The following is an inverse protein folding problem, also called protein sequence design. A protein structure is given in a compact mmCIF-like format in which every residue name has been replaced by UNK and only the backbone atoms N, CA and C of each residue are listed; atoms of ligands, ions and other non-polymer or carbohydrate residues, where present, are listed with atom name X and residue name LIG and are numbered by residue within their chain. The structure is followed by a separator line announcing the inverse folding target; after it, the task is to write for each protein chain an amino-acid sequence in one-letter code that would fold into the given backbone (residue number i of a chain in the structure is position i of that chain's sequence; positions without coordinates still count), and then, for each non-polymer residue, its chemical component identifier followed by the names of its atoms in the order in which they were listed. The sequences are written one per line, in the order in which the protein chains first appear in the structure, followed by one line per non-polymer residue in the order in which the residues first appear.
data_IF_151679298222
#
_entry.id   IF_151679298222
#
_cell.length_a   1.000
_cell.length_b   1.000
_cell.length_c   1.000
_cell.angle_alpha   90.00
_cell.angle_beta   90.00
_cell.angle_gamma   90.00
#
_symmetry.space_group_name_H-M   'P 1'
#
loop_
_entity.id
_entity.type
_entity.pdbx_description
1 polymer ?
#
# COMPACT_ATOMS: atom_id res chain seq x y z
N UNK A 1 -18.88 38.91 10.69
CA UNK A 1 -18.99 38.08 9.37
C UNK A 1 -17.56 36.89 9.82
N UNK A 2 -17.88 35.44 9.64
CA UNK A 2 -17.27 34.62 9.89
C UNK A 2 -17.50 34.19 8.47
N UNK A 3 -15.59 33.78 7.80
CA UNK A 3 -15.45 33.54 6.50
C UNK A 3 -16.31 32.21 6.51
N UNK A 4 -16.81 31.37 5.28
CA UNK A 4 -17.59 30.17 4.90
C UNK A 4 -16.15 29.30 5.14
N UNK A 5 -16.87 28.15 5.63
CA UNK A 5 -15.62 27.21 6.56
C UNK A 5 -15.16 26.48 4.51
N UNK A 6 -14.78 26.38 4.21
CA UNK A 6 -14.35 25.40 2.90
C UNK A 6 -14.51 23.85 2.58
N UNK A 7 -15.52 23.94 2.63
CA UNK A 7 -16.13 22.50 2.39
C UNK A 7 -15.58 21.54 1.43
N UNK A 8 -15.32 20.17 1.93
CA UNK A 8 -14.62 19.12 1.76
C UNK A 8 -14.81 18.63 0.54
N UNK A 9 -15.78 19.34 -0.79
CA UNK A 9 -16.36 19.44 -2.04
C UNK A 9 -15.06 20.04 -2.40
N UNK A 10 -14.95 21.17 -1.94
CA UNK A 10 -13.87 22.39 -2.88
C UNK A 10 -12.44 21.67 -2.44
N UNK A 11 -12.55 21.40 -1.76
CA UNK A 11 -10.64 20.55 -1.65
C UNK A 11 -10.46 19.48 -2.63
N UNK A 12 -11.90 18.20 -2.73
CA UNK A 12 -11.71 16.96 -3.61
C UNK A 12 -11.80 17.39 -5.10
N UNK A 13 -12.05 18.84 -5.57
CA UNK A 13 -12.50 19.51 -6.87
C UNK A 13 -11.00 20.07 -7.29
N UNK A 14 -10.03 20.52 -6.42
CA UNK A 14 -8.98 21.52 -6.33
C UNK A 14 -8.05 20.03 -6.80
N UNK A 15 -8.20 19.13 -6.25
CA UNK A 15 -7.58 18.14 -6.17
C UNK A 15 -7.61 17.40 -7.36
N UNK A 16 -8.85 17.17 -7.95
CA UNK A 16 -8.80 16.81 -9.33
C UNK A 16 -8.10 17.86 -10.35
N UNK A 17 -8.56 18.54 -10.59
CA UNK A 17 -8.27 19.46 -11.35
C UNK A 17 -6.33 19.63 -11.43
N UNK A 18 -5.97 19.25 -10.16
CA UNK A 18 -4.33 19.60 -10.17
C UNK A 18 -3.36 18.39 -10.91
N UNK A 19 -4.61 17.39 -10.68
CA UNK A 19 -4.04 16.31 -11.49
C UNK A 19 -4.58 15.82 -13.13
N UNK A 20 -4.97 16.56 -13.34
CA UNK A 20 -5.90 16.77 -14.45
C UNK A 20 -4.83 18.02 -15.51
N UNK A 21 -4.35 18.77 -15.18
CA UNK A 21 -2.96 19.87 -15.27
C UNK A 21 -2.04 19.08 -15.52
N UNK A 22 -1.48 17.96 -14.70
CA UNK A 22 -0.12 16.99 -15.34
C UNK A 22 -0.24 16.13 -16.55
N UNK A 23 -1.43 15.77 -16.94
CA UNK A 23 -1.65 15.03 -18.32
C UNK A 23 -0.79 15.60 -19.54
N UNK A 24 0.55 15.88 -19.45
CA UNK A 24 1.34 15.65 -20.89
C UNK A 24 1.04 14.25 -21.45
N UNK A 25 0.94 14.49 -23.17
CA UNK A 25 0.73 13.24 -23.46
C UNK A 25 2.26 12.07 -23.45
N UNK A 26 2.44 11.81 -22.90
CA UNK A 26 3.60 10.27 -22.94
C UNK A 26 3.83 10.24 -24.50
N UNK A 27 4.90 10.49 -25.08
CA UNK A 27 5.36 9.78 -26.06
C UNK A 27 5.30 8.20 -26.31
N UNK A 28 4.43 7.68 -26.72
CA UNK A 28 3.79 6.13 -27.17
C UNK A 28 5.40 5.50 -27.10
N UNK A 29 5.92 4.68 -25.93
CA UNK A 29 6.70 3.80 -25.86
C UNK A 29 6.41 2.32 -26.97
N UNK A 30 6.95 1.87 -27.37
CA UNK A 30 6.47 0.56 -28.16
C UNK A 30 5.63 -0.35 -26.56
N UNK A 31 5.12 -1.36 -27.13
CA UNK A 31 4.33 -1.84 -26.33
C UNK A 31 5.20 -2.98 -25.69
N UNK A 32 5.44 -2.80 -24.42
CA UNK A 32 6.57 -4.06 -24.05
C UNK A 32 5.39 -4.90 -23.28
N UNK A 33 5.18 -6.24 -23.34
CA UNK A 33 4.78 -7.17 -22.67
C UNK A 33 4.03 -7.06 -21.31
N UNK A 34 3.03 -6.57 -21.33
CA UNK A 34 2.37 -6.32 -19.90
C UNK A 34 2.89 -7.55 -18.43
N UNK A 35 3.50 -6.30 -17.74
CA UNK A 35 4.06 -7.58 -16.78
C UNK A 35 3.21 -6.68 -15.47
N UNK A 36 3.43 -7.54 -14.54
CA UNK A 36 2.51 -7.41 -13.21
C UNK A 36 3.81 -6.82 -12.16
N UNK A 37 2.84 -5.13 -11.40
CA UNK A 37 3.99 -4.45 -10.95
C UNK A 37 3.41 -4.93 -9.33
N UNK A 38 3.64 -5.80 -8.60
CA UNK A 38 3.58 -5.78 -7.36
C UNK A 38 3.64 -5.14 -6.54
N UNK A 39 3.00 -4.34 -5.43
CA UNK A 39 2.88 -3.66 -4.44
C UNK A 39 3.40 -4.47 -2.80
N UNK A 40 3.09 -5.30 -3.23
CA UNK A 40 4.15 -6.81 -2.12
C UNK A 40 4.75 -7.03 -2.31
N UNK A 41 5.17 -7.48 -1.65
CA UNK A 41 4.84 -8.14 0.04
C UNK A 41 5.38 -7.00 1.13
N UNK A 42 5.72 -5.84 0.49
CA UNK A 42 6.87 -4.57 0.88
C UNK A 42 5.33 -4.14 2.06
N UNK A 43 5.67 -2.84 3.02
CA UNK A 43 4.63 -2.08 3.39
C UNK A 43 4.98 -0.99 2.43
N UNK A 44 6.23 -0.36 2.01
CA UNK A 44 6.22 0.28 1.07
C UNK A 44 5.86 -0.02 -0.68
N UNK A 45 4.68 0.93 -1.17
CA UNK A 45 4.50 1.00 -2.35
C UNK A 45 4.24 1.45 -3.32
N UNK A 46 5.06 0.65 -4.63
CA UNK A 46 6.04 1.39 -5.81
C UNK A 46 5.21 2.66 -5.73
N UNK A 47 6.31 3.74 -6.54
CA UNK A 47 6.03 5.39 -7.10
C UNK A 47 5.64 5.09 -8.63
N UNK A 48 5.64 3.59 -9.39
CA UNK A 48 5.46 3.05 -10.25
C UNK A 48 4.04 2.50 -10.33
N UNK A 49 2.79 2.47 -11.89
CA UNK A 49 1.83 2.00 -12.16
C UNK A 49 1.94 0.71 -12.93
N UNK A 50 0.81 0.14 -13.00
CA UNK A 50 0.65 -1.52 -13.44
C UNK A 50 0.19 -0.69 -14.96
N UNK A 51 0.63 -1.74 -15.93
CA UNK A 51 0.55 -1.18 -17.42
C UNK A 51 -0.87 -0.08 -17.64
N UNK A 52 -0.85 0.20 -18.25
CA UNK A 52 -2.41 0.92 -18.67
C UNK A 52 -3.33 0.48 -19.58
N UNK A 53 -4.57 0.46 -18.70
CA UNK A 53 -5.94 -0.21 -19.60
C UNK A 53 -5.98 -1.77 -18.91
N UNK A 54 -4.55 -2.01 -18.15
CA UNK A 54 -5.21 -3.35 -17.26
C UNK A 54 -5.61 -3.58 -15.70
N UNK A 55 -5.87 -4.44 -15.54
CA UNK A 55 -6.33 -4.28 -13.64
C UNK A 55 -5.87 -6.03 -13.91
N UNK A 56 -4.57 -5.42 -11.94
CA UNK A 56 -4.60 -5.77 -11.26
C UNK A 56 -4.83 -6.47 -10.08
N UNK A 57 -4.88 -7.62 -9.51
CA UNK A 57 -4.95 -8.34 -8.24
C UNK A 57 -4.06 -8.73 -7.70
N UNK A 58 -4.03 -7.77 -6.36
CA UNK A 58 -3.26 -8.61 -5.59
C UNK A 58 -4.00 -8.98 -3.95
N UNK A 59 -3.19 -10.55 -3.85
CA UNK A 59 -4.11 -10.83 -2.39
C UNK A 59 -3.20 -11.80 -1.47
N UNK A 60 -3.43 -11.91 -0.20
CA UNK A 60 -2.23 -12.23 0.44
C UNK A 60 -3.23 -12.75 1.75
N UNK A 61 -2.92 -13.70 2.34
CA UNK A 61 -2.83 -14.48 3.68
C UNK A 61 -1.74 -13.70 4.56
N UNK A 62 -2.70 -13.55 5.70
CA UNK A 62 -1.53 -12.63 6.64
C UNK A 62 -1.79 -13.39 8.36
N UNK A 63 -0.85 -14.14 8.62
CA UNK A 63 -1.23 -14.40 10.37
C UNK A 63 0.19 -13.56 11.03
N UNK A 64 -0.86 -12.68 12.04
CA UNK A 64 0.23 -11.88 13.08
C UNK A 64 -0.35 -12.35 14.35
N UNK A 65 0.92 -11.84 15.55
CA UNK A 65 0.66 -12.11 16.46
C UNK A 65 1.23 -10.77 17.79
N UNK A 66 0.48 -10.83 18.57
CA UNK A 66 0.58 -10.16 19.63
C UNK A 66 0.85 -8.00 19.05
N UNK A 67 -0.29 -7.87 18.27
CA UNK A 67 -0.79 -6.94 18.36
C UNK A 67 -0.86 -5.81 19.52
N UNK A 68 -1.33 -4.81 20.10
CA UNK A 68 -1.44 -3.99 20.99
C UNK A 68 -3.02 -3.62 20.71
N UNK A 69 -4.04 -4.50 19.69
CA UNK A 69 -5.35 -4.53 19.64
C UNK A 69 -5.45 -6.15 19.99
N UNK A 70 -5.14 -6.80 19.55
CA UNK A 70 -4.97 -8.58 19.39
C UNK A 70 -3.86 -9.33 19.89
N UNK A 71 -4.50 -10.32 20.59
CA UNK A 71 -3.25 -11.39 20.75
C UNK A 71 -2.68 -12.48 19.10
N UNK A 72 -3.77 -12.57 18.64
CA UNK A 72 -3.45 -13.05 17.18
C UNK A 72 -4.60 -12.70 16.10
N UNK A 73 -4.32 -13.06 14.60
CA UNK A 73 -4.95 -12.58 14.26
C UNK A 73 -4.60 -13.30 12.53
N UNK A 74 -5.75 -13.55 11.98
CA UNK A 74 -5.36 -14.26 10.35
C UNK A 74 -6.36 -13.73 9.32
N UNK A 75 -6.02 -12.98 8.43
CA UNK A 75 -6.26 -12.05 7.79
C UNK A 75 -6.37 -12.46 6.29
N UNK A 76 -6.98 -12.20 5.27
CA UNK A 76 -7.13 -11.89 4.10
C UNK A 76 -7.04 -10.52 3.26
N UNK A 77 -5.91 -10.19 2.98
CA UNK A 77 -5.61 -8.80 2.21
C UNK A 77 -5.65 -8.70 0.73
N UNK A 78 -6.27 -7.62 0.11
CA UNK A 78 -6.90 -7.25 -1.16
C UNK A 78 -6.68 -5.76 -1.95
N UNK A 79 -6.22 -6.46 -2.52
CA UNK A 79 -5.77 -4.71 -3.40
C UNK A 79 -5.87 -5.01 -4.97
N UNK A 80 -6.85 -4.24 -5.84
CA UNK A 80 -7.12 -4.14 -7.19
C UNK A 80 -6.64 -2.50 -7.64
N UNK A 81 -5.71 -2.66 -8.47
CA UNK A 81 -5.38 -1.75 -9.21
C UNK A 81 -5.36 -1.69 -10.89
N UNK A 82 -5.64 -0.35 -11.10
CA UNK A 82 -6.31 0.10 -12.29
C UNK A 82 -5.62 1.18 -13.31
N UNK A 83 -4.43 1.14 -13.89
CA UNK A 83 -3.95 2.45 -14.68
C UNK A 83 -5.09 2.69 -15.58
N UNK A 84 -6.04 3.96 -15.28
CA UNK A 84 -6.87 4.11 -16.67
C UNK A 84 -6.12 5.38 -17.52
N UNK A 85 -4.98 5.80 -17.23
CA UNK A 85 -4.27 7.03 -17.81
C UNK A 85 -2.44 6.17 -17.40
N UNK A 86 -1.85 6.92 -18.21
CA UNK A 86 0.06 6.67 -18.34
C UNK A 86 0.12 6.87 -16.47
N UNK A 87 -0.38 8.04 -16.12
CA UNK A 87 -0.07 8.72 -15.01
C UNK A 87 -1.07 8.54 -13.65
N UNK A 88 -2.37 7.97 -13.97
CA UNK A 88 -3.08 8.16 -13.17
C UNK A 88 -4.03 6.30 -12.86
N UNK A 89 -3.36 5.92 -11.50
CA UNK A 89 -4.50 4.58 -10.97
C UNK A 89 -5.23 4.56 -10.33
N UNK A 90 -5.98 3.61 -10.31
CA UNK A 90 -7.11 3.29 -9.59
C UNK A 90 -7.53 2.54 -8.71
N UNK A 91 -6.80 2.16 -7.00
CA UNK A 91 -7.20 1.39 -6.23
C UNK A 91 -8.47 1.10 -5.42
N UNK A 92 -8.64 0.22 -5.15
CA UNK A 92 -9.12 -0.58 -4.20
C UNK A 92 -8.68 -1.18 -3.04
N UNK A 93 -8.47 -1.07 -1.59
CA UNK A 93 -8.19 -2.20 -0.72
C UNK A 93 -9.05 -2.45 0.00
N UNK A 94 -9.04 -3.77 0.40
CA UNK A 94 -9.87 -4.49 1.14
C UNK A 94 -9.14 -5.43 2.06
N UNK A 95 -10.19 -5.59 3.60
CA UNK A 95 -10.04 -6.95 4.01
C UNK A 95 -10.53 -7.76 4.31
N UNK A 96 -11.57 -8.75 3.43
CA UNK A 96 -12.56 -9.44 2.75
C UNK A 96 -12.98 -10.43 4.45
N UNK A 97 -11.98 -11.11 5.01
CA UNK A 97 -11.57 -11.79 5.69
C UNK A 97 -10.88 -11.72 7.32
N UNK A 98 -11.11 -11.73 8.02
CA UNK A 98 -9.88 -11.51 9.42
C UNK A 98 -11.17 -12.65 10.61
N UNK A 99 -9.96 -13.50 11.19
CA UNK A 99 -9.60 -14.18 12.27
C UNK A 99 -9.13 -13.49 13.22
N UNK A 100 -9.89 -13.15 14.41
CA UNK A 100 -9.44 -11.95 15.59
C UNK A 100 -9.28 -12.86 16.83
N UNK A 101 -8.57 -13.12 17.52
CA UNK A 101 -8.39 -13.25 19.26
C UNK A 101 -8.34 -12.24 19.70
N UNK A 102 -8.63 -11.62 20.63
CA UNK A 102 -8.55 -10.65 21.39
C UNK A 102 -9.27 -11.20 22.90
N UNK A 103 -8.59 -10.59 24.28
CA UNK A 103 -8.66 -11.49 25.74
C UNK A 103 -9.13 -12.97 25.73
N UNK A 104 -8.69 -13.29 25.08
CA UNK A 104 -8.81 -15.23 24.91
C UNK A 104 -10.43 -15.34 24.07
N UNK A 105 -11.08 -14.43 23.29
CA UNK A 105 -11.92 -14.88 22.68
C UNK A 105 -11.86 -14.53 21.21
N UNK A 106 -12.27 -15.55 20.38
CA UNK A 106 -12.05 -15.62 19.30
C UNK A 106 -13.66 -14.77 18.52
N UNK A 107 -12.86 -13.87 17.30
CA UNK A 107 -14.63 -13.01 16.43
C UNK A 107 -14.05 -13.57 15.38
N UNK A 108 -15.01 -13.63 14.39
CA UNK A 108 -14.49 -13.17 12.71
C UNK A 108 -15.10 -12.01 12.16
N UNK A 109 -14.54 -11.65 11.34
CA UNK A 109 -15.37 -10.12 10.39
C UNK A 109 -14.48 -10.26 9.64
N UNK A 110 -15.04 -8.70 8.94
CA UNK A 110 -13.93 -8.16 7.61
C UNK A 110 -13.66 -7.16 7.96
N UNK A 111 -12.16 -6.35 7.66
CA UNK A 111 -11.21 -5.22 7.84
C UNK A 111 -12.28 -4.19 6.97
N UNK A 112 -11.41 -3.55 6.86
CA UNK A 112 -11.50 -2.49 6.30
C UNK A 112 -11.97 -2.19 4.67
N UNK A 113 -12.69 -0.97 3.91
CA UNK A 113 -12.68 -0.86 2.26
C UNK A 113 -12.21 0.33 2.26
N UNK A 114 -11.63 0.56 1.21
CA UNK A 114 -10.63 1.98 1.07
C UNK A 114 -10.95 1.87 -0.61
N UNK A 115 -11.01 3.24 -1.19
CA UNK A 115 -10.88 3.44 -1.87
C UNK A 115 -9.63 4.45 -2.55
N UNK A 116 -9.33 4.33 -3.29
CA UNK A 116 -7.91 5.07 -3.51
C UNK A 116 -7.41 5.65 -5.18
N UNK A 117 -6.43 6.87 -5.43
CA UNK A 117 -6.06 7.17 -6.47
C UNK A 117 -4.11 7.06 -6.15
N UNK A 118 -3.63 7.17 -7.57
CA UNK A 118 -2.24 7.05 -7.50
C UNK A 118 -1.91 7.96 -8.97
N UNK A 119 -0.95 9.09 -8.74
CA UNK A 119 -0.84 9.94 -9.83
C UNK A 119 0.71 10.16 -9.53
N UNK A 120 1.03 9.76 -10.70
CA UNK A 120 2.64 9.75 -11.23
C UNK A 120 2.75 11.27 -11.65
N UNK A 121 3.92 12.15 -10.44
CA UNK A 121 3.83 13.20 -10.61
C UNK A 121 5.33 13.51 -11.41
N UNK A 122 6.25 12.55 -10.94
CA UNK A 122 7.56 12.94 -12.02
C UNK A 122 8.08 11.16 -12.40
N UNK A 123 8.17 10.73 -13.29
CA UNK A 123 9.06 9.77 -14.11
C UNK A 123 10.19 10.00 -14.11
N UNK A 124 10.62 8.84 -13.25
CA UNK A 124 12.02 9.10 -13.44
C UNK A 124 12.49 7.35 -14.34
N UNK A 125 14.03 7.32 -14.13
CA UNK A 125 15.07 6.31 -14.91
C UNK A 125 15.57 6.16 -14.05
N UNK A 126 16.27 4.51 -13.79
CA UNK A 126 17.56 4.04 -13.40
C UNK A 126 17.57 4.70 -11.66
N UNK A 127 18.47 5.57 -11.77
CA UNK A 127 19.14 5.76 -10.71
C UNK A 127 17.83 6.95 -10.08
N UNK A 128 17.29 8.41 -11.53
CA UNK A 128 16.41 9.07 -10.67
C UNK A 128 14.88 8.74 -10.53
N UNK A 129 14.64 9.10 -9.35
CA UNK A 129 13.65 8.50 -8.53
C UNK A 129 12.62 8.84 -9.65
N UNK A 130 11.39 7.92 -9.93
CA UNK A 130 9.98 8.02 -10.40
C UNK A 130 9.13 8.45 -8.69
N UNK A 131 8.27 9.68 -9.16
CA UNK A 131 7.84 9.75 -7.51
C UNK A 131 6.08 10.25 -8.04
N UNK A 132 5.57 9.53 -6.86
CA UNK A 132 4.17 9.53 -7.13
C UNK A 132 3.64 9.94 -5.55
N UNK A 133 2.09 10.29 -5.92
CA UNK A 133 1.24 10.84 -4.74
C UNK A 133 0.10 9.78 -4.73
N UNK A 134 -0.33 9.04 -3.35
CA UNK A 134 -1.16 8.52 -3.75
C UNK A 134 -2.69 9.12 -2.12
N UNK A 135 -3.61 8.97 -2.66
CA UNK A 135 -4.90 9.24 -1.24
C UNK A 135 -5.75 7.97 -1.89
N UNK A 136 -5.69 7.60 -0.40
CA UNK A 136 -6.99 6.16 0.27
C UNK A 136 -7.75 6.99 1.02
N UNK A 137 -8.74 7.37 0.90
CA UNK A 137 -10.38 6.97 1.51
C UNK A 137 -10.70 5.86 2.25
N UNK A 138 -11.08 5.76 3.67
CA UNK A 138 -12.20 4.44 4.03
C UNK A 138 -13.35 4.71 3.56
N UNK A 139 -14.27 4.00 3.03
CA UNK A 139 -15.28 3.95 2.53
C UNK A 139 -16.15 2.97 3.74
N UNK A 140 -15.32 1.95 3.94
CA UNK A 140 -16.15 0.97 5.31
C UNK A 140 -14.76 0.71 6.13
N UNK A 141 -15.48 1.03 7.28
CA UNK A 141 -14.01 0.65 8.49
C UNK A 141 -13.96 -1.10 8.69
N UNK A 142 -15.39 -1.76 8.60
CA UNK A 142 -15.23 -3.40 8.87
C UNK A 142 -15.27 -3.33 10.38
N UNK A 143 -15.28 -4.51 10.81
CA UNK A 143 -15.62 -5.34 12.28
C UNK A 143 -14.58 -5.74 12.68
N UNK A 144 -13.29 -5.44 12.20
CA UNK A 144 -12.41 -6.52 13.15
C UNK A 144 -11.33 -5.55 13.54
N UNK A 145 -10.21 -6.12 14.23
CA UNK A 145 -9.20 -4.59 15.08
C UNK A 145 -8.22 -5.17 13.93
N UNK A 146 -7.63 -3.80 13.10
CA UNK A 146 -6.33 -3.24 12.92
C UNK A 146 -4.89 -3.63 13.60
N UNK A 147 -4.42 -3.59 12.52
CA UNK A 147 -2.78 -4.19 12.98
C UNK A 147 -2.43 -2.87 14.06
N UNK A 148 -2.65 -1.47 13.64
CA UNK A 148 -2.26 -0.58 14.66
C UNK A 148 -3.90 0.11 15.25
N UNK A 149 -3.45 0.69 16.63
CA UNK A 149 -4.82 1.37 17.32
C UNK A 149 -5.34 2.57 16.39
N UNK A 150 -6.75 2.42 16.11
CA UNK A 150 -7.39 3.53 15.36
C UNK A 150 -7.26 2.96 13.75
N UNK A 151 -8.36 3.21 13.01
CA UNK A 151 -8.81 3.28 11.42
C UNK A 151 -8.10 4.65 10.86
N UNK A 152 -7.18 4.15 9.89
CA UNK A 152 -7.02 5.52 9.31
C UNK A 152 -8.13 5.97 7.83
N UNK A 153 -8.63 7.06 7.66
CA UNK A 153 -9.69 6.82 7.77
C UNK A 153 -9.74 7.62 6.32
N UNK A 154 -8.35 8.64 6.33
CA UNK A 154 -7.85 9.15 4.60
C UNK A 154 -6.30 9.04 4.97
N UNK A 155 -5.49 8.63 4.12
CA UNK A 155 -4.20 8.04 4.05
C UNK A 155 -3.80 9.28 3.11
N UNK A 156 -2.55 10.13 2.99
CA UNK A 156 -1.82 10.46 2.08
C UNK A 156 -0.06 9.67 2.17
N UNK A 157 -0.29 9.35 0.77
CA UNK A 157 1.49 8.80 0.82
C UNK A 157 2.15 9.52 -0.42
N UNK A 158 3.59 10.06 -0.21
CA UNK A 158 4.31 10.46 -0.77
C UNK A 158 5.26 9.13 -1.26
N UNK A 159 5.34 9.04 -2.84
CA UNK A 159 6.21 7.97 -3.38
C UNK A 159 7.35 8.11 -4.10
N UNK A 160 8.33 7.40 -3.96
CA UNK A 160 9.47 7.34 -4.76
C UNK A 160 10.51 5.91 -4.76
N UNK A 161 10.82 5.49 -6.11
CA UNK A 161 11.07 4.58 -7.12
C UNK A 161 11.87 4.72 -7.54
N UNK A 162 13.64 4.01 -7.44
CA UNK A 162 14.32 3.73 -8.01
C UNK A 162 15.21 2.38 -8.19
N UNK A 163 15.95 2.22 -9.43
CA UNK A 163 17.09 1.63 -9.99
C UNK A 163 18.53 1.74 -9.59
N UNK A 164 18.86 1.29 -8.76
CA UNK A 164 20.19 1.41 -8.40
C UNK A 164 21.18 0.33 -8.49
N UNK A 165 22.05 0.02 -9.54
CA UNK A 165 23.35 -1.14 -9.77
C UNK A 165 22.71 -2.60 -9.36
N UNK A 166 21.26 -2.73 -10.13
CA UNK A 166 20.56 -3.79 -9.60
C UNK A 166 19.68 -3.94 -8.60
N UNK A 167 19.69 -2.85 -7.75
CA UNK A 167 18.98 -3.18 -6.53
C UNK A 167 17.75 -1.87 -7.09
N UNK A 168 16.53 -2.20 -6.43
CA UNK A 168 15.28 -1.14 -6.34
C UNK A 168 14.92 -1.05 -5.20
N UNK A 169 14.76 0.41 -4.99
CA UNK A 169 13.87 1.27 -3.61
C UNK A 169 12.77 1.03 -4.05
N UNK A 170 11.96 0.97 -2.99
CA UNK A 170 11.11 1.98 -2.48
C UNK A 170 11.40 2.85 -1.48
N UNK A 171 10.82 3.73 -1.29
CA UNK A 171 10.22 4.67 -0.31
C UNK A 171 9.06 5.44 0.06
N UNK A 172 8.04 5.59 1.08
CA UNK A 172 7.66 6.17 1.00
C UNK A 172 7.10 7.61 2.25
N UNK A 173 6.48 8.35 1.85
CA UNK A 173 6.35 9.05 3.58
C UNK A 173 4.59 8.89 3.49
N UNK A 174 4.29 8.40 4.78
CA UNK A 174 2.86 8.47 4.62
C UNK A 174 2.05 9.36 5.80
N UNK A 175 0.89 9.85 5.27
CA UNK A 175 0.27 10.71 6.65
C UNK A 175 -1.11 9.65 6.81
N UNK A 176 -1.54 9.48 7.97
CA UNK A 176 -2.99 8.80 8.05
C UNK A 176 -3.66 9.89 8.98
N UNK A 177 -4.75 10.28 8.54
CA UNK A 177 -5.90 10.13 9.57
C UNK A 177 -6.52 9.24 10.68
N UNK A 178 -6.21 8.89 11.84
CA UNK A 178 -6.68 7.61 12.63
C UNK A 178 -7.63 8.66 13.21
N UNK A 179 -8.34 7.41 13.37
CA UNK A 179 -9.65 7.73 14.34
C UNK A 179 -9.83 6.58 14.98
N UNK A 180 -9.89 6.95 16.50
CA UNK A 180 -10.53 6.08 17.49
C UNK A 180 -11.35 7.01 18.44
N UNK A 181 -12.75 5.75 18.85
CA UNK A 181 -13.36 6.26 19.43
C UNK A 181 -13.74 8.01 19.68
N UNK A 182 -14.00 8.93 19.99
CA UNK A 182 -14.27 10.28 19.97
C UNK A 182 -13.08 11.31 19.36
N UNK A 183 -12.04 10.42 19.03
CA UNK A 183 -10.80 11.59 18.44
C UNK A 183 -9.91 11.04 17.41
N UNK A 184 -9.87 12.29 16.90
CA UNK A 184 -8.91 12.37 15.22
C UNK A 184 -7.52 12.50 15.31
N UNK A 185 -6.76 11.81 15.03
CA UNK A 185 -5.07 12.44 15.50
C UNK A 185 -4.28 11.75 14.05
N UNK A 186 -2.97 12.66 13.86
CA UNK A 186 -2.51 12.74 12.50
C UNK A 186 -1.34 11.20 13.22
N UNK A 187 -1.04 10.17 12.29
CA UNK A 187 -0.17 9.49 12.06
C UNK A 187 0.89 9.59 11.20
N UNK A 188 1.74 9.68 11.69
CA UNK A 188 2.79 9.40 10.23
C UNK A 188 4.16 8.25 10.34
N UNK A 189 4.13 7.65 9.07
CA UNK A 189 4.81 6.53 8.41
C UNK A 189 5.89 6.98 7.58
N UNK A 190 7.15 6.14 7.49
CA UNK A 190 8.25 6.27 6.79
C UNK A 190 8.32 4.51 6.36
N UNK A 191 8.55 3.99 5.11
CA UNK A 191 9.50 2.90 4.81
C UNK A 191 10.18 3.24 4.08
N UNK A 192 11.43 1.95 3.74
CA UNK A 192 12.44 1.91 2.83
C UNK A 192 12.50 0.55 2.71
N UNK A 193 12.16 0.08 1.62
CA UNK A 193 12.39 -1.21 1.04
C UNK A 193 13.58 -1.44 -0.14
N UNK A 194 14.30 -2.56 -0.25
CA UNK A 194 15.35 -2.46 -1.02
C UNK A 194 15.04 -3.86 -1.61
N UNK A 195 15.39 -4.12 -2.59
CA UNK A 195 14.83 -5.61 -3.50
C UNK A 195 15.87 -5.82 -4.58
N UNK A 196 16.12 -7.12 -4.60
CA UNK A 196 17.24 -7.80 -5.59
C UNK A 196 16.89 -9.42 -6.21
N UNK A 197 17.00 -8.87 -7.56
CA UNK A 197 17.07 -9.79 -7.96
C UNK A 197 18.09 -11.16 -7.65
N UNK A 198 17.86 -12.27 -7.32
CA UNK A 198 18.73 -13.63 -6.75
C UNK A 198 19.02 -14.50 -8.42
N UNK A 199 17.94 -14.52 -9.17
CA UNK A 199 18.04 -15.21 -10.23
C UNK A 199 16.84 -14.50 -11.10
N UNK A 200 16.93 -14.74 -12.38
CA UNK A 200 16.07 -14.38 -12.93
C UNK A 200 15.15 -14.78 -12.67
N UNK A 201 14.07 -15.84 -11.94
CA UNK A 201 12.71 -15.57 -11.06
C UNK A 201 12.54 -15.09 -9.55
N UNK A 202 13.85 -15.73 -8.99
CA UNK A 202 13.88 -15.45 -7.39
C UNK A 202 14.32 -14.10 -7.18
N UNK A 203 13.82 -12.95 -6.26
CA UNK A 203 13.75 -12.09 -5.91
C UNK A 203 13.57 -11.76 -4.10
N UNK A 204 14.78 -11.01 -3.36
CA UNK A 204 15.04 -10.98 -1.87
C UNK A 204 14.38 -9.69 -2.01
N UNK A 205 13.78 -9.15 -0.75
CA UNK A 205 13.37 -7.89 -0.70
C UNK A 205 13.20 -8.13 1.16
N UNK A 206 14.37 -7.11 1.27
CA UNK A 206 13.81 -6.38 3.15
C UNK A 206 13.45 -4.92 3.30
N UNK A 207 13.36 -4.55 4.08
CA UNK A 207 12.36 -3.30 4.74
C UNK A 207 12.70 -2.99 6.02
N UNK A 208 12.97 -1.61 6.29
CA UNK A 208 12.24 -0.99 7.42
C UNK A 208 11.64 0.08 7.41
N UNK A 209 10.37 -0.12 8.65
CA UNK A 209 9.42 0.53 8.48
C UNK A 209 9.33 1.58 9.96
N UNK A 210 8.70 2.65 10.12
CA UNK A 210 8.19 3.22 11.46
C UNK A 210 6.73 4.00 11.02
N UNK A 211 6.31 3.88 11.90
CA UNK A 211 5.08 4.44 12.23
C UNK A 211 4.72 5.30 13.38
N UNK A 212 5.00 6.58 13.70
CA UNK A 212 4.22 7.12 14.87
C UNK A 212 2.49 6.71 15.54
N UNK A 213 2.45 6.02 17.10
CA UNK A 213 1.48 5.65 17.19
C UNK A 213 0.76 6.60 18.13
N UNK A 214 -0.32 7.45 17.82
CA UNK A 214 -0.41 8.30 18.16
C UNK A 214 -1.76 8.93 19.83
N UNK A 215 -2.17 6.99 19.58
CA UNK A 215 -3.23 7.10 20.58
C UNK A 215 -1.97 6.59 21.85
N UNK A 216 -0.84 5.62 21.64
CA UNK A 216 -0.24 5.32 22.25
C UNK A 216 0.91 6.33 22.94
N UNK A 217 1.09 7.13 22.12
CA UNK A 217 2.01 8.49 22.44
C UNK A 217 3.36 7.80 22.45
N UNK A 218 3.87 6.83 21.35
CA UNK A 218 4.69 6.49 21.19
C UNK A 218 5.06 6.20 19.75
N UNK A 219 6.35 4.74 19.15
CA UNK A 219 6.78 5.25 17.98
C UNK A 219 6.55 3.43 17.35
N UNK A 220 6.18 2.52 16.42
CA UNK A 220 6.19 1.12 15.80
C UNK A 220 7.07 1.28 14.99
N UNK A 221 7.96 0.26 15.44
CA UNK A 221 9.51 0.48 14.14
C UNK A 221 8.97 -0.75 14.00
N UNK A 222 9.62 -1.65 12.52
CA UNK A 222 9.65 -3.19 12.51
C UNK A 222 10.89 -3.09 11.32
N UNK A 223 11.08 -4.72 10.96
CA UNK A 223 11.42 -5.02 9.59
C UNK A 223 10.96 -5.75 9.19
N UNK A 224 11.35 -6.12 7.65
CA UNK A 224 9.87 -6.88 6.97
C UNK A 224 11.42 -7.59 6.18
N UNK A 225 11.40 -9.34 5.93
CA UNK A 225 12.08 -9.76 4.79
C UNK A 225 11.39 -10.56 4.40
N UNK A 226 11.33 -10.89 2.63
CA UNK A 226 10.32 -11.47 1.33
C UNK A 226 11.15 -12.17 0.70
N UNK A 227 10.96 -13.57 0.01
CA UNK A 227 10.91 -13.62 -1.17
C UNK A 227 9.82 -13.49 -2.22
N UNK A 228 10.18 -13.36 -3.53
CA UNK A 228 9.41 -13.22 -4.66
C UNK A 228 9.59 -13.81 -6.11
N UNK A 229 8.96 -14.47 -6.50
CA UNK A 229 8.87 -15.47 -7.66
C UNK A 229 7.97 -14.94 -8.29
N UNK A 230 8.87 -14.72 -9.41
CA UNK A 230 7.87 -14.69 -11.24
C UNK A 230 7.99 -15.76 -11.89
N UNK A 231 7.04 -16.43 -11.24
CA UNK A 231 6.13 -17.53 -11.88
C UNK A 231 5.95 -17.15 -13.32
N UNK A 232 5.69 -16.34 -13.63
CA UNK A 232 5.20 -15.56 -15.26
C UNK A 232 5.38 -14.25 -14.96
N UNK A 233 5.24 -13.62 -16.46
CA UNK A 233 5.37 -12.11 -16.46
C UNK A 233 4.06 -11.52 -15.98
N UNK A 234 3.18 -12.24 -15.97
CA UNK A 234 1.86 -12.05 -15.38
C UNK A 234 1.55 -12.10 -13.75
N UNK A 235 2.22 -13.19 -13.15
CA UNK A 235 2.08 -13.06 -11.99
C UNK A 235 3.16 -13.53 -11.13
N UNK A 236 3.22 -12.55 -9.91
CA UNK A 236 4.21 -13.22 -9.05
C UNK A 236 3.58 -13.51 -7.47
N UNK A 237 4.21 -14.52 -6.77
CA UNK A 237 3.91 -15.07 -5.55
C UNK A 237 5.10 -14.75 -4.87
N UNK A 238 4.25 -14.39 -3.49
CA UNK A 238 5.35 -13.95 -2.69
C UNK A 238 5.13 -14.70 -0.82
N UNK A 239 5.89 -14.61 -0.18
CA UNK A 239 6.22 -14.87 0.90
C UNK A 239 7.49 -14.46 1.76
N UNK A 240 6.88 -14.08 3.14
CA UNK A 240 8.26 -13.67 4.07
C UNK A 240 7.36 -13.41 5.56
N UNK A 241 8.11 -12.80 6.39
CA UNK A 241 7.77 -12.24 7.87
C UNK A 241 8.23 -10.68 8.23
N UNK A 242 7.37 -10.24 8.78
CA UNK A 242 7.97 -9.07 9.12
C UNK A 242 7.71 -9.22 10.93
N UNK A 243 8.66 -8.69 11.70
CA UNK A 243 8.85 -8.57 12.80
C UNK A 243 9.15 -6.86 13.35
N UNK A 244 7.91 -6.44 14.47
CA UNK A 244 8.01 -5.75 15.44
C UNK A 244 9.42 -5.80 15.91
N UNK A 245 9.71 -4.15 16.64
CA UNK A 245 11.33 -3.71 16.98
C UNK A 245 10.43 -3.26 18.42
N UNK A 246 9.38 -2.73 18.49
CA UNK A 246 9.29 -1.31 19.70
C UNK A 246 7.88 -2.43 20.39
N UNK A 247 7.32 -2.03 21.57
CA UNK A 247 6.45 -2.90 22.35
C UNK A 247 5.12 -2.16 21.63
N UNK A 248 5.30 -1.60 20.59
CA UNK A 248 3.91 -0.93 20.59
C UNK A 248 3.38 -1.21 18.61
N UNK A 249 4.60 -2.17 18.14
CA UNK A 249 5.01 -3.03 16.59
C UNK A 249 3.74 -4.22 17.10
N UNK A 250 2.87 -4.64 16.30
CA UNK A 250 2.73 -6.12 16.18
C UNK A 250 4.39 -7.10 16.14
N UNK A 251 4.49 -7.75 17.00
CA UNK A 251 5.43 -8.46 17.23
C UNK A 251 6.08 -9.35 16.46
N UNK A 252 5.22 -10.29 15.30
CA UNK A 252 5.36 -11.13 14.45
C UNK A 252 4.61 -11.54 13.48
N UNK A 253 4.35 -11.38 12.23
CA UNK A 253 3.60 -11.41 11.25
C UNK A 253 4.45 -12.38 10.10
N UNK A 254 4.00 -13.23 9.72
CA UNK A 254 4.22 -14.38 8.53
C UNK A 254 2.85 -13.82 7.25
N UNK A 255 3.12 -14.46 6.39
CA UNK A 255 2.20 -13.45 5.06
C UNK A 255 2.60 -15.02 3.97
N UNK A 256 1.99 -14.66 3.03
CA UNK A 256 1.99 -15.71 1.69
C UNK A 256 0.84 -14.99 0.21
N UNK A 257 1.06 -14.47 -0.61
CA UNK A 257 0.53 -13.88 -1.42
C UNK A 257 0.72 -14.56 -2.86
N UNK A 258 -0.07 -13.31 -3.62
CA UNK A 258 0.33 -13.17 -4.84
C UNK A 258 -0.09 -11.73 -5.67
N UNK A 259 0.29 -11.80 -7.05
CA UNK A 259 0.04 -10.38 -7.29
C UNK A 259 -0.27 -11.06 -9.02
N UNK A 260 -1.00 -10.53 -9.98
CA UNK A 260 -2.16 -11.35 -11.04
C UNK A 260 -2.43 -9.87 -11.84
N UNK A 261 -1.80 -9.37 -12.96
CA UNK A 261 -2.30 -9.19 -13.99
C UNK A 261 -3.44 -9.59 -14.95
N UNK A 262 -4.45 -9.14 -15.21
CA UNK A 262 -5.07 -9.80 -16.02
C UNK A 262 -4.47 -9.59 -17.48
N UNK A 263 -4.66 -11.00 -18.48
CA UNK A 263 -4.30 -11.22 -19.57
C UNK A 263 -4.78 -9.98 -20.75
N UNK A 264 -5.56 -9.56 -20.42
CA UNK A 264 -6.46 -9.18 -21.71
C UNK A 264 -6.59 -6.99 -21.08
N UNK A 265 -6.37 -6.43 -21.91
CA UNK A 265 -6.70 -5.15 -21.84
C UNK A 265 -7.88 -4.99 -21.83
N UNK A 266 -8.10 -3.73 -20.82
CA UNK A 266 -9.93 -3.40 -20.42
C UNK A 266 -10.29 -1.98 -21.18
N UNK A 267 -9.53 -1.25 -21.38
CA UNK A 267 -9.37 -0.09 -22.03
C UNK A 267 -8.30 -0.08 -23.42
N UNK A 268 -9.08 0.63 -24.23
CA UNK A 268 -8.34 0.71 -25.63
C UNK A 268 -7.09 1.53 -25.21
#
# INVERSE_FOLDING_TARGET
MKPPEPTIRGWLLSLLLLLLVVARPALTQQPEDPQANPGRPTVSTPATLTPVGYLQFESGFLYANQSPEFSSQSSLNEVMKFSILPRIELLVSSGPFAHSRVDGQSTNGAGGVSLGVQGVLHQGEGVRPTIAVSYFHEVYGGNTPDLDIGSAKNSVLLLASADVKGFHYDTNFIFNEQIGDAARRAQFGQTLSISHSLTGKLGLSGEIWHFTQPFLRSNAVGNLWALNYNARKNLVLDAGFNRGLTNTSTRGEIFVGFTYLLPHRLLP
#
